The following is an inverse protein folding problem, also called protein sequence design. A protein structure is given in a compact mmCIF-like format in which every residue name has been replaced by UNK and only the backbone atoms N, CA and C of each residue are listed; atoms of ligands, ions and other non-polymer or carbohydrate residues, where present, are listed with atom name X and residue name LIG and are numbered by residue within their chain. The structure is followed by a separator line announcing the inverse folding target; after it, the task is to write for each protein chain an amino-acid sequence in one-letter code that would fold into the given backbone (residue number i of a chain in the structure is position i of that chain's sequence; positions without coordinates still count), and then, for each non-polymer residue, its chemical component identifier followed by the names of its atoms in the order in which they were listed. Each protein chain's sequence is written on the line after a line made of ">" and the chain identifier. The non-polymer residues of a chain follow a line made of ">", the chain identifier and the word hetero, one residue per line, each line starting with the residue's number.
data_IF_829397971599
#
_entry.id   IF_829397971599
#
_cell.length_a   1.000
_cell.length_b   1.000
_cell.length_c   1.000
_cell.angle_alpha   90.00
_cell.angle_beta   90.00
_cell.angle_gamma   90.00
#
_symmetry.space_group_name_H-M   'P 1'
#
loop_
_entity.id
_entity.type
_entity.pdbx_description
1 polymer ?
#
# COMPACT_ATOMS: atom_id res chain seq x y z
N UNK A 1 33.11 -55.23 56.23
CA UNK A 1 33.65 -54.13 55.61
C UNK A 1 33.33 -54.33 53.80
N UNK A 2 33.51 -55.76 53.51
CA UNK A 2 32.88 -55.90 51.50
C UNK A 2 31.89 -55.32 51.90
N UNK A 3 30.47 -54.95 52.13
CA UNK A 3 29.14 -55.10 52.22
C UNK A 3 28.39 -53.28 52.86
N UNK A 4 29.97 -52.37 53.34
CA UNK A 4 29.69 -51.10 53.30
C UNK A 4 30.61 -50.07 51.79
N UNK A 5 31.34 -51.01 51.02
CA UNK A 5 31.79 -50.36 50.01
C UNK A 5 30.87 -51.06 49.13
N UNK A 6 30.16 -51.88 48.86
CA UNK A 6 29.15 -52.45 47.73
C UNK A 6 27.59 -50.92 48.04
N UNK A 7 27.48 -50.85 49.70
CA UNK A 7 26.56 -50.08 49.59
C UNK A 7 26.70 -48.29 49.16
N UNK A 8 28.02 -47.86 49.39
CA UNK A 8 28.47 -46.66 48.63
C UNK A 8 28.82 -46.60 47.50
N UNK A 9 29.25 -47.64 46.74
CA UNK A 9 28.90 -47.71 45.48
C UNK A 9 27.75 -47.51 44.63
N UNK A 10 26.54 -48.15 45.08
CA UNK A 10 25.45 -48.04 44.61
C UNK A 10 24.71 -47.04 44.94
N UNK A 11 25.05 -46.24 46.13
CA UNK A 11 24.59 -44.74 46.42
C UNK A 11 25.55 -43.48 45.08
N UNK A 12 26.66 -43.93 45.28
CA UNK A 12 27.00 -43.00 44.12
C UNK A 12 26.68 -43.10 42.89
N UNK A 13 26.50 -44.28 42.77
CA UNK A 13 25.70 -44.26 41.10
C UNK A 13 24.17 -44.02 40.83
N UNK A 14 23.57 -43.85 42.17
CA UNK A 14 21.92 -42.95 41.85
C UNK A 14 22.39 -41.56 41.80
N UNK A 15 23.06 -40.69 42.31
CA UNK A 15 23.58 -39.62 42.52
C UNK A 15 24.30 -39.09 40.93
N UNK A 16 24.37 -39.44 39.80
CA UNK A 16 24.96 -39.48 38.63
C UNK A 16 23.92 -38.98 37.77
N UNK A 17 22.54 -39.70 38.18
CA UNK A 17 21.08 -38.85 37.38
C UNK A 17 21.66 -37.33 37.00
N UNK A 18 22.34 -36.50 35.94
CA UNK A 18 22.46 -35.68 35.80
C UNK A 18 20.75 -34.87 35.50
N UNK A 19 20.13 -34.40 35.76
CA UNK A 19 18.65 -34.16 35.67
C UNK A 19 19.16 -33.26 33.96
N UNK A 20 18.53 -33.81 32.66
CA UNK A 20 18.82 -33.81 31.34
C UNK A 20 18.00 -32.12 31.58
N UNK A 21 18.44 -31.33 32.31
CA UNK A 21 17.86 -29.74 32.17
C UNK A 21 17.18 -30.21 30.43
N UNK A 22 16.54 -29.69 29.70
CA UNK A 22 15.39 -29.71 28.02
C UNK A 22 15.93 -28.11 28.38
N UNK A 23 16.69 -27.87 27.47
CA UNK A 23 16.99 -26.48 27.10
C UNK A 23 15.50 -26.31 26.73
N UNK A 24 14.72 -25.64 27.08
CA UNK A 24 13.83 -24.91 26.15
C UNK A 24 14.47 -24.07 25.55
N UNK A 25 14.46 -24.43 24.40
CA UNK A 25 14.71 -23.74 22.72
C UNK A 25 13.66 -22.70 22.96
N UNK A 26 14.09 -21.28 23.22
CA UNK A 26 13.02 -20.62 23.25
C UNK A 26 12.99 -20.01 21.90
N UNK A 27 12.04 -20.99 20.81
CA UNK A 27 11.29 -20.21 20.13
C UNK A 27 11.49 -19.19 19.75
N UNK A 28 12.32 -18.62 18.93
CA UNK A 28 12.29 -16.86 18.86
C UNK A 28 11.25 -16.64 17.79
N UNK A 29 9.72 -16.34 18.15
CA UNK A 29 8.57 -16.39 17.81
C UNK A 29 8.90 -14.63 16.75
N UNK A 30 9.45 -15.25 15.61
CA UNK A 30 9.70 -14.47 14.38
C UNK A 30 8.19 -13.16 14.53
N UNK A 31 8.42 -12.21 15.03
CA UNK A 31 7.18 -10.80 14.94
C UNK A 31 6.62 -11.00 13.43
N UNK A 32 5.29 -11.43 13.41
CA UNK A 32 4.92 -11.24 11.99
C UNK A 32 5.16 -10.28 11.10
N UNK A 33 5.12 -9.08 11.95
CA UNK A 33 5.82 -7.45 11.27
C UNK A 33 7.24 -7.61 11.00
N UNK A 34 7.86 -8.47 11.81
CA UNK A 34 9.51 -8.87 11.27
C UNK A 34 9.49 -9.32 10.04
N UNK A 35 8.71 -10.43 9.71
CA UNK A 35 9.03 -11.09 8.57
C UNK A 35 8.41 -10.41 7.04
N UNK A 36 7.54 -9.69 7.48
CA UNK A 36 6.88 -9.14 6.08
C UNK A 36 7.86 -7.44 5.96
N UNK A 37 9.09 -7.63 6.67
CA UNK A 37 9.73 -5.89 6.48
C UNK A 37 10.60 -6.42 5.30
N UNK A 38 11.09 -7.72 4.71
CA UNK A 38 11.55 -7.72 3.48
C UNK A 38 10.24 -7.91 2.17
N UNK A 39 9.27 -7.87 2.90
CA UNK A 39 8.09 -7.77 1.54
C UNK A 39 8.37 -5.72 1.32
N UNK A 40 8.75 -5.84 -0.50
CA UNK A 40 9.07 -4.47 -0.34
C UNK A 40 7.89 -4.02 -2.27
N UNK A 41 6.35 -3.16 -1.58
CA UNK A 41 5.71 -3.21 -2.33
C UNK A 41 6.48 -2.03 -3.66
N UNK A 42 6.21 -2.22 -4.86
CA UNK A 42 6.49 -1.58 -5.76
C UNK A 42 5.22 -0.81 -6.54
N UNK A 43 5.23 0.14 -7.38
CA UNK A 43 4.27 0.81 -8.22
C UNK A 43 4.89 -0.21 -9.63
N UNK A 44 4.00 -0.56 -9.86
CA UNK A 44 3.43 -0.84 -11.35
C UNK A 44 2.87 0.20 -12.38
N UNK A 45 2.44 1.35 -12.02
CA UNK A 45 2.06 1.97 -12.92
C UNK A 45 0.41 2.00 -12.84
N UNK A 46 -0.54 2.62 -13.72
CA UNK A 46 -1.51 2.98 -13.60
C UNK A 46 -2.20 1.07 -13.80
N UNK A 47 -3.59 0.89 -13.47
CA UNK A 47 -4.29 -0.87 -13.32
C UNK A 47 -3.90 -0.84 -14.52
N UNK A 48 -2.86 -2.38 -14.28
CA UNK A 48 -2.49 -2.81 -15.61
C UNK A 48 -3.18 -3.88 -16.07
N UNK A 49 -4.52 -4.41 -15.23
CA UNK A 49 -5.38 -5.25 -15.76
C UNK A 49 -6.77 -4.83 -15.18
N UNK A 50 -7.99 -5.01 -15.66
CA UNK A 50 -9.12 -4.72 -14.79
C UNK A 50 -9.41 -3.57 -14.57
N UNK A 51 -8.31 -2.48 -14.98
CA UNK A 51 -8.98 -0.99 -14.69
C UNK A 51 -9.23 -0.40 -15.97
N UNK A 52 -9.73 0.75 -15.85
CA UNK A 52 -9.98 1.47 -17.28
C UNK A 52 -9.63 3.09 -16.85
N UNK A 53 -9.26 3.41 -17.69
CA UNK A 53 -8.65 4.94 -17.74
C UNK A 53 -10.21 5.91 -18.11
N UNK A 54 -10.69 6.48 -17.09
CA UNK A 54 -11.97 7.41 -16.92
C UNK A 54 -11.07 8.49 -18.04
N UNK A 55 -10.23 9.15 -17.12
CA UNK A 55 -9.77 10.59 -17.99
C UNK A 55 -8.55 10.65 -18.22
N UNK A 56 -7.92 11.52 -18.90
CA UNK A 56 -6.65 11.72 -19.36
C UNK A 56 -6.52 13.84 -19.38
N UNK A 57 -5.92 14.22 -17.94
CA UNK A 57 -5.22 15.58 -18.57
C UNK A 57 -3.95 16.11 -19.00
N UNK A 58 -3.58 16.18 -20.16
CA UNK A 58 -2.16 16.98 -20.50
C UNK A 58 -1.99 18.21 -20.30
N UNK A 59 -0.72 18.63 -19.64
CA UNK A 59 -0.13 20.25 -19.32
C UNK A 59 -0.21 20.52 -20.18
N UNK A 60 -1.00 21.73 -20.45
CA UNK A 60 -0.96 22.67 -21.88
C UNK A 60 0.44 23.35 -22.21
N UNK A 61 1.66 23.70 -21.27
CA UNK A 61 2.62 23.77 -21.35
C UNK A 61 3.90 22.95 -21.35
N UNK A 62 3.32 21.79 -20.88
CA UNK A 62 4.79 20.84 -21.25
C UNK A 62 3.64 19.60 -21.34
N UNK A 63 3.24 19.05 -22.89
CA UNK A 63 3.23 17.95 -23.06
C UNK A 63 3.70 16.70 -22.69
N UNK A 64 5.10 16.77 -21.91
CA UNK A 64 5.27 15.25 -21.40
C UNK A 64 4.60 15.24 -19.83
N UNK A 65 4.16 16.03 -19.08
CA UNK A 65 3.19 16.06 -17.96
C UNK A 65 1.79 15.49 -18.34
N UNK A 66 1.37 14.60 -18.09
CA UNK A 66 0.14 13.58 -18.11
C UNK A 66 -0.35 13.49 -16.71
N UNK A 67 -1.82 13.09 -16.14
CA UNK A 67 -1.98 12.85 -14.81
C UNK A 67 -3.20 12.27 -15.89
N UNK A 68 -3.58 10.66 -15.16
CA UNK A 68 -4.54 9.87 -15.75
C UNK A 68 -5.40 9.47 -14.60
N UNK A 69 -6.78 9.53 -14.49
CA UNK A 69 -7.84 9.08 -13.66
C UNK A 69 -8.12 7.72 -13.73
N UNK A 70 -7.74 6.95 -13.46
CA UNK A 70 -8.25 5.89 -13.49
C UNK A 70 -9.73 5.22 -12.69
N UNK A 71 -10.46 4.19 -13.23
CA UNK A 71 -11.70 4.10 -12.56
C UNK A 71 -11.63 3.50 -11.28
N UNK A 72 -10.74 2.62 -11.12
CA UNK A 72 -10.74 1.76 -9.91
C UNK A 72 -9.22 1.72 -9.64
N UNK A 73 -8.27 2.61 -9.43
CA UNK A 73 -7.08 2.64 -9.19
C UNK A 73 -6.37 4.52 -9.33
N UNK A 74 -7.05 5.10 -9.08
CA UNK A 74 -6.56 6.69 -8.02
C UNK A 74 -6.33 7.79 -9.39
N UNK A 75 -5.33 8.63 -9.06
CA UNK A 75 -4.25 9.21 -10.03
C UNK A 75 -3.32 9.28 -10.21
N UNK A 76 -2.79 9.36 -11.75
CA UNK A 76 -1.25 8.98 -11.79
C UNK A 76 -0.82 10.13 -12.66
N UNK A 77 0.74 10.44 -12.02
CA UNK A 77 1.06 11.83 -13.24
C UNK A 77 2.27 11.12 -13.16
N UNK A 78 2.76 11.11 -14.93
CA UNK A 78 4.01 10.82 -15.64
C UNK A 78 4.46 12.36 -15.77
N UNK A 79 5.63 12.83 -16.19
CA UNK A 79 6.47 13.61 -16.31
C UNK A 79 7.72 13.71 -17.74
N UNK A 80 7.17 12.29 -17.96
CA UNK A 80 8.06 12.13 -19.16
C UNK A 80 7.44 11.04 -20.31
N UNK A 81 6.16 11.46 -20.56
CA UNK A 81 5.01 11.13 -21.57
C UNK A 81 5.01 10.21 -21.47
N UNK A 82 4.88 9.49 -20.30
CA UNK A 82 3.82 8.12 -20.13
C UNK A 82 5.32 7.36 -19.25
N UNK A 83 6.47 7.41 -19.53
CA UNK A 83 7.59 6.46 -19.83
C UNK A 83 7.44 5.36 -18.03
N UNK A 84 7.65 6.54 -17.12
CA UNK A 84 7.29 6.15 -15.48
C UNK A 84 6.37 7.01 -15.19
N UNK A 85 5.56 6.35 -13.78
CA UNK A 85 4.31 7.04 -13.23
C UNK A 85 4.63 7.01 -12.49
N UNK A 86 4.02 7.72 -11.24
CA UNK A 86 4.00 8.33 -9.87
C UNK A 86 2.20 8.77 -9.48
N UNK A 87 2.03 7.53 -8.23
CA UNK A 87 0.69 7.67 -8.27
C UNK A 87 0.55 8.87 -7.26
N UNK A 88 -0.87 10.01 -7.47
CA UNK A 88 -0.99 11.13 -6.69
C UNK A 88 -1.72 10.73 -5.52
N UNK A 89 -2.65 9.81 -5.39
CA UNK A 89 -4.14 9.38 -4.46
C UNK A 89 -3.51 8.08 -3.58
N UNK A 90 -2.91 7.53 -3.27
CA UNK A 90 -2.57 6.53 -2.79
C UNK A 90 -3.09 6.73 -1.77
N UNK A 91 -2.94 7.80 -0.83
CA UNK A 91 -3.35 8.02 0.92
C UNK A 91 -4.90 8.97 1.15
N UNK A 92 -5.39 8.58 -0.38
CA UNK A 92 -6.61 9.23 -0.18
C UNK A 92 -8.16 8.26 0.15
N UNK A 93 -8.90 8.87 1.00
CA UNK A 93 -9.89 8.01 1.06
C UNK A 93 -10.59 7.01 -0.26
N UNK A 94 -10.60 7.64 -1.17
CA UNK A 94 -11.23 7.20 -2.47
C UNK A 94 -10.00 6.41 -3.77
N UNK A 95 -10.70 5.73 -4.51
CA UNK A 95 -9.93 4.67 -5.68
C UNK A 95 -10.87 5.12 -6.78
N UNK A 96 -11.73 5.68 -6.99
CA UNK A 96 -12.30 5.42 -7.91
C UNK A 96 -12.41 6.81 -8.50
N UNK A 97 -12.28 7.02 -9.99
CA UNK A 97 -12.13 8.61 -10.58
C UNK A 97 -12.27 8.66 -11.53
N UNK A 98 -13.25 9.68 -11.51
CA UNK A 98 -14.20 9.67 -12.84
C UNK A 98 -13.98 10.81 -14.07
N UNK A 99 -13.15 12.04 -13.57
CA UNK A 99 -12.61 13.11 -14.59
C UNK A 99 -11.97 13.34 -13.78
N UNK A 100 -10.48 14.31 -14.48
CA UNK A 100 -9.40 15.27 -14.03
C UNK A 100 -9.09 16.25 -15.06
N UNK A 101 -8.92 17.22 -14.21
CA UNK A 101 -8.70 18.90 -15.43
C UNK A 101 -7.57 19.30 -14.96
N UNK A 102 -6.66 20.53 -15.69
CA UNK A 102 -5.95 21.03 -15.65
C UNK A 102 -6.79 22.72 -15.30
N UNK A 103 -6.71 23.56 -14.42
CA UNK A 103 -6.93 24.72 -14.94
C UNK A 103 -6.05 25.80 -15.96
N UNK A 104 -6.63 26.07 -17.09
CA UNK A 104 -5.67 26.72 -18.31
C UNK A 104 -4.88 27.55 -17.72
N UNK A 105 -5.03 28.35 -16.53
CA UNK A 105 -4.44 29.58 -16.46
C UNK A 105 -3.32 29.40 -14.99
N UNK A 106 -3.74 27.91 -14.87
CA UNK A 106 -2.63 27.27 -13.41
C UNK A 106 -2.77 26.08 -13.80
N UNK A 107 -1.28 25.56 -14.03
CA UNK A 107 -1.06 24.05 -14.51
C UNK A 107 -0.95 23.36 -13.02
N UNK A 108 -0.24 24.30 -12.13
CA UNK A 108 -0.15 23.39 -10.86
C UNK A 108 -1.73 23.43 -10.33
N UNK A 109 -3.09 24.21 -10.70
CA UNK A 109 -4.22 23.29 -10.00
C UNK A 109 -4.86 22.54 -11.31
N UNK A 110 -5.40 21.32 -10.56
CA UNK A 110 -5.86 20.16 -10.90
C UNK A 110 -7.05 20.26 -10.07
N UNK A 111 -8.40 19.87 -10.87
CA UNK A 111 -9.15 19.36 -10.37
C UNK A 111 -9.82 17.62 -10.67
N UNK A 112 -10.66 17.05 -10.11
CA UNK A 112 -10.55 16.11 -9.87
C UNK A 112 -12.15 15.31 -9.14
N UNK A 113 -12.91 14.97 -10.60
CA UNK A 113 -14.03 14.41 -9.43
C UNK A 113 -13.78 13.26 -9.34
N UNK A 114 -14.41 12.72 -8.40
CA UNK A 114 -14.10 11.06 -7.67
C UNK A 114 -15.89 10.07 -8.38
N UNK A 115 -15.89 8.54 -8.48
CA UNK A 115 -16.84 7.85 -8.98
C UNK A 115 -16.67 7.75 -10.26
N UNK A 116 -17.88 7.10 -10.91
CA UNK A 116 -17.76 6.70 -12.06
C UNK A 116 -18.89 7.24 -12.84
N UNK A 117 -18.78 7.75 -14.50
CA UNK A 117 -19.71 8.10 -15.12
C UNK A 117 -20.32 7.06 -15.98
N UNK A 118 -19.90 6.17 -15.71
CA UNK A 118 -19.92 4.93 -16.59
C UNK A 118 -21.22 3.78 -15.92
N UNK A 119 -22.29 3.85 -15.90
CA UNK A 119 -22.96 2.48 -15.62
C UNK A 119 -22.63 1.44 -16.52
N UNK A 120 -22.11 0.49 -15.23
CA UNK A 120 -21.26 -0.37 -15.09
C UNK A 120 -21.69 -1.73 -14.50
N UNK A 121 -21.31 -2.92 -14.61
CA UNK A 121 -21.35 -3.92 -13.64
C UNK A 121 -20.92 -3.50 -11.97
N UNK A 122 -19.88 -2.60 -11.95
CA UNK A 122 -19.61 -2.24 -10.56
C UNK A 122 -19.05 -0.78 -10.89
N UNK A 123 -19.93 0.42 -10.23
CA UNK A 123 -19.86 1.22 -10.59
C UNK A 123 -18.94 1.72 -9.05
N UNK A 124 -17.96 2.62 -9.34
CA UNK A 124 -17.08 3.26 -8.11
C UNK A 124 -17.99 4.00 -7.49
N UNK A 125 -17.86 4.09 -5.78
CA UNK A 125 -18.42 5.56 -5.31
C UNK A 125 -17.82 6.23 -5.22
N UNK A 126 -18.80 7.46 -5.78
CA UNK A 126 -18.02 9.15 -6.17
C UNK A 126 -17.93 9.39 -3.91
N UNK A 127 -16.99 10.05 -4.13
CA UNK A 127 -16.42 11.07 -2.69
C UNK A 127 -16.73 12.38 -2.64
N UNK A 128 -17.19 12.99 -3.94
CA UNK A 128 -17.04 14.26 -4.53
C UNK A 128 -15.95 15.27 -4.99
N UNK A 129 -16.09 15.93 -5.02
CA UNK A 129 -14.55 16.69 -5.97
C UNK A 129 -13.29 17.25 -5.07
N UNK A 130 -12.59 16.87 -5.63
CA UNK A 130 -10.94 17.53 -4.94
C UNK A 130 -10.36 18.17 -5.82
N UNK A 131 -9.74 19.41 -5.13
CA UNK A 131 -8.76 20.58 -5.73
C UNK A 131 -7.13 20.37 -5.14
N UNK A 132 -6.50 20.01 -6.06
CA UNK A 132 -4.96 20.40 -5.50
C UNK A 132 -4.42 21.63 -6.58
N UNK A 133 -3.87 22.67 -5.39
CA UNK A 133 -3.24 23.38 -6.05
C UNK A 133 -1.61 23.53 -6.16
N UNK A 134 -1.32 22.36 -5.76
CA UNK A 134 0.51 22.08 -5.79
C UNK A 134 0.43 20.59 -6.90
N UNK A 135 -0.23 20.51 -8.00
CA UNK A 135 0.67 19.47 -9.21
C UNK A 135 -0.23 18.32 -8.60
N UNK A 136 -1.24 18.51 -7.94
CA UNK A 136 -1.72 17.14 -7.37
C UNK A 136 -0.72 16.19 -6.08
N UNK A 137 0.26 17.01 -5.84
CA UNK A 137 1.14 16.55 -4.34
C UNK A 137 -0.06 16.41 -2.74
N UNK A 138 -0.93 17.98 -2.98
CA UNK A 138 -1.92 17.81 -2.01
C UNK A 138 -3.37 17.81 -2.28
N UNK A 139 -4.44 17.39 -1.87
CA UNK A 139 -5.45 17.07 -2.46
C UNK A 139 -6.56 17.52 -1.56
N UNK A 140 -7.19 18.87 -1.79
CA UNK A 140 -8.53 19.19 -1.01
C UNK A 140 -9.71 19.09 -1.30
N UNK A 141 -10.33 18.64 -0.37
CA UNK A 141 -12.26 18.25 -0.48
C UNK A 141 -12.90 19.22 -1.01
N UNK A 142 -13.62 19.34 -1.96
CA UNK A 142 -14.56 20.79 -2.49
C UNK A 142 -16.03 20.33 -2.25
N UNK A 143 -16.16 19.52 -1.48
CA UNK A 143 -17.62 19.17 -1.45
C UNK A 143 -18.24 18.13 -2.68
N UNK A 144 -19.78 17.82 -2.44
CA UNK A 144 -20.49 16.90 -3.45
C UNK A 144 -20.37 15.29 -3.06
N UNK A 145 -20.08 15.29 -1.60
CA UNK A 145 -19.88 13.66 -1.17
C UNK A 145 -20.69 12.68 -1.19
N UNK A 146 -22.04 13.03 -1.96
CA UNK A 146 -22.68 12.19 -2.27
C UNK A 146 -23.32 11.95 -3.95
N UNK A 147 -22.53 12.35 -4.61
CA UNK A 147 -22.33 12.57 -6.07
C UNK A 147 -21.98 11.11 -6.53
N UNK A 148 -22.68 10.50 -7.33
CA UNK A 148 -22.13 9.27 -8.47
C UNK A 148 -21.58 9.85 -9.37
#
# INVERSE_FOLDING_TARGET
>A
MKNIILLTAVLAFIFNFNSVQAQDKKEDKVSVKSALNGFKFRSLGPAFMSGRIADIAIDPENENIWYVAVGSGGVWKTTNAGTTWTPLTDNMPFYSTGCITIDPNDNASIWLGTGENVGGRHVGIGHGIYHSADGGKTWVDKGLKKSE
#
